data_IF_093445318556
#
_entry.id   IF_093445318556
#
_cell.length_a   1.000
_cell.length_b   1.000
_cell.length_c   1.000
_cell.angle_alpha   90.00
_cell.angle_beta   90.00
_cell.angle_gamma   90.00
#
_symmetry.space_group_name_H-M   'P 1'
#
loop_
_entity.id
_entity.type
_entity.pdbx_description
1 polymer ?
#
# COMPACT_ATOMS: atom_id res chain seq x y z
N UNK A 1 -0.35 2.92 17.07
CA UNK A 1 -1.27 2.04 16.62
C UNK A 1 -0.82 0.77 17.04
N UNK A 2 -1.55 -0.51 17.22
CA UNK A 2 -1.14 -1.84 17.15
C UNK A 2 -1.82 -2.76 15.79
N UNK A 3 -1.56 -2.41 15.20
CA UNK A 3 -2.25 -3.00 13.65
C UNK A 3 -2.43 -4.62 13.74
N UNK A 4 -1.31 -5.11 13.98
CA UNK A 4 -1.71 -6.77 14.31
C UNK A 4 -2.41 -7.36 15.22
N UNK A 5 -2.51 -6.35 16.66
CA UNK A 5 -3.68 -6.52 17.43
C UNK A 5 -5.38 -7.13 16.51
N UNK A 6 -5.25 -5.05 16.35
CA UNK A 6 -6.57 -4.68 15.80
C UNK A 6 -6.71 -5.51 14.21
N UNK A 7 -6.07 -6.44 13.54
CA UNK A 7 -6.57 -7.20 12.78
C UNK A 7 -6.81 -8.59 13.66
N UNK A 8 -6.53 -8.95 14.57
CA UNK A 8 -6.97 -9.83 14.86
C UNK A 8 -8.26 -9.85 15.54
N UNK A 9 -8.67 -8.71 16.05
CA UNK A 9 -9.73 -8.50 17.03
C UNK A 9 -11.11 -7.92 16.25
N UNK A 10 -11.15 -7.27 15.11
CA UNK A 10 -11.64 -7.16 13.77
C UNK A 10 -12.18 -8.03 13.23
N UNK A 11 -11.98 -9.16 13.18
CA UNK A 11 -12.61 -10.48 12.27
C UNK A 11 -11.60 -11.13 11.04
N UNK A 12 -11.96 -12.27 10.43
CA UNK A 12 -11.12 -13.05 9.81
C UNK A 12 -10.25 -12.15 8.32
N UNK A 13 -8.84 -11.68 9.01
CA UNK A 13 -7.96 -10.97 8.44
C UNK A 13 -6.98 -11.68 8.24
N UNK A 14 -6.48 -11.83 6.94
CA UNK A 14 -5.59 -12.38 6.75
C UNK A 14 -4.28 -11.61 6.95
N UNK A 15 -2.77 -11.27 6.98
CA UNK A 15 -1.80 -10.91 6.88
C UNK A 15 -0.39 -11.84 7.04
N UNK A 16 0.51 -11.44 6.31
CA UNK A 16 2.23 -11.81 6.31
C UNK A 16 2.84 -11.54 7.81
N UNK A 17 4.14 -12.42 7.76
CA UNK A 17 4.95 -12.09 8.76
C UNK A 17 5.53 -10.93 8.53
N UNK A 18 5.79 -10.47 9.23
CA UNK A 18 6.57 -8.55 9.77
C UNK A 18 7.37 -8.44 8.98
N UNK A 19 7.71 -7.37 8.27
CA UNK A 19 9.23 -6.97 7.94
C UNK A 19 10.06 -6.69 9.13
N UNK A 20 11.66 -7.06 8.36
CA UNK A 20 12.54 -6.46 9.67
C UNK A 20 13.20 -5.37 8.85
N UNK A 21 14.21 -4.69 9.49
CA UNK A 21 15.05 -3.45 9.27
C UNK A 21 15.38 -3.50 7.78
N UNK A 22 16.15 -4.50 7.51
CA UNK A 22 16.82 -4.75 5.87
C UNK A 22 15.76 -4.99 4.95
N UNK A 23 14.69 -5.84 5.29
CA UNK A 23 13.09 -5.76 4.55
C UNK A 23 12.66 -4.23 3.87
N UNK A 24 12.61 -3.61 4.92
CA UNK A 24 12.16 -2.31 4.95
C UNK A 24 13.15 -1.52 3.78
N UNK A 25 14.19 -1.42 4.66
CA UNK A 25 15.54 -0.65 3.56
C UNK A 25 15.34 -0.89 2.31
N UNK A 26 15.74 -2.37 1.74
CA UNK A 26 15.61 -2.76 0.48
C UNK A 26 14.07 -2.17 0.06
N UNK A 27 12.90 -2.28 0.61
CA UNK A 27 11.91 -1.82 -0.55
C UNK A 27 12.40 0.25 -0.62
N UNK A 28 12.94 0.80 0.42
CA UNK A 28 13.01 2.11 0.27
C UNK A 28 13.99 2.27 -0.78
N UNK A 29 15.01 1.62 -1.38
CA UNK A 29 15.97 1.74 -2.01
C UNK A 29 15.45 1.29 -3.45
N UNK A 30 14.77 0.63 -3.77
CA UNK A 30 14.04 -0.06 -4.76
C UNK A 30 12.66 0.77 -5.73
N UNK A 31 12.60 1.64 -4.51
CA UNK A 31 11.16 2.65 -4.88
C UNK A 31 12.06 4.26 -5.38
N UNK A 32 13.26 4.26 -4.20
CA UNK A 32 13.97 5.78 -4.16
C UNK A 32 13.15 6.65 -4.03
N UNK A 33 12.87 6.19 -2.52
CA UNK A 33 11.84 7.12 -1.12
C UNK A 33 12.07 6.84 0.12
N UNK A 34 11.57 7.30 0.82
CA UNK A 34 11.39 6.54 2.20
C UNK A 34 9.70 6.73 2.69
N UNK A 35 9.71 5.89 3.33
CA UNK A 35 8.40 5.03 3.93
C UNK A 35 8.03 6.33 4.91
N UNK A 36 6.72 6.61 4.98
CA UNK A 36 6.71 7.29 6.19
C UNK A 36 6.60 6.40 7.06
N UNK A 37 6.70 7.05 8.37
CA UNK A 37 6.97 6.30 10.31
C UNK A 37 5.80 5.12 10.38
N UNK A 38 4.60 6.09 10.17
CA UNK A 38 3.45 5.13 10.27
C UNK A 38 3.21 3.49 9.40
N UNK A 39 3.81 3.87 7.96
CA UNK A 39 3.76 2.46 7.31
C UNK A 39 4.77 1.67 7.72
N UNK A 40 6.04 2.19 8.14
CA UNK A 40 6.76 1.48 8.34
C UNK A 40 6.43 0.56 9.76
N UNK A 41 5.74 1.17 10.87
CA UNK A 41 5.33 0.35 11.78
C UNK A 41 3.56 -0.53 11.36
N UNK A 42 3.30 -0.06 10.37
CA UNK A 42 2.61 -1.32 9.90
C UNK A 42 3.33 -2.60 9.36
N UNK A 43 4.11 -2.31 8.52
CA UNK A 43 4.83 -3.39 7.95
C UNK A 43 5.71 -4.20 9.09
N UNK A 44 6.64 -3.52 10.27
CA UNK A 44 7.23 -4.24 11.22
C UNK A 44 6.05 -5.15 11.92
N UNK A 45 5.06 -4.89 11.65
CA UNK A 45 4.49 -5.64 12.94
C UNK A 45 3.16 -6.89 12.30
N UNK A 46 3.18 -6.25 10.63
CA UNK A 46 2.09 -7.63 10.03
C UNK A 46 2.68 -7.52 8.47
N UNK A 47 3.50 -6.98 8.19
CA UNK A 47 4.35 -7.28 6.76
C UNK A 47 3.30 -6.53 5.31
N UNK A 48 1.98 -6.98 5.66
CA UNK A 48 0.51 -6.77 4.67
C UNK A 48 -0.33 -7.24 4.79
N UNK A 49 -1.59 -7.11 4.20
CA UNK A 49 -2.94 -7.86 5.11
C UNK A 49 -3.73 -7.83 3.72
N UNK A 50 -5.05 -8.58 4.07
CA UNK A 50 -5.96 -8.37 3.30
C UNK A 50 -7.53 -9.20 4.11
N UNK A 51 -8.40 -8.93 3.39
CA UNK A 51 -9.96 -9.56 3.52
C UNK A 51 -10.31 -9.73 2.56
N UNK A 52 -10.33 -11.22 2.52
CA UNK A 52 -10.96 -11.51 0.56
C UNK A 52 -9.84 -10.46 -0.26
N UNK A 53 -10.39 -10.58 -1.34
CA UNK A 53 -9.58 -9.33 -2.28
C UNK A 53 -9.07 -8.28 -2.08
N UNK A 54 -9.25 -7.52 -1.31
CA UNK A 54 -9.09 -6.39 -0.86
C UNK A 54 -8.37 -6.25 0.08
N UNK A 55 -6.81 -6.15 -0.43
CA UNK A 55 -5.69 -5.96 0.61
C UNK A 55 -4.94 -4.53 0.64
N UNK A 56 -3.75 -4.58 1.66
CA UNK A 56 -2.93 -3.47 2.04
C UNK A 56 -1.53 -3.88 1.76
N UNK A 57 -0.88 -3.70 0.45
CA UNK A 57 0.41 -3.64 -0.10
C UNK A 57 1.25 -3.81 1.25
N UNK A 58 2.33 -4.78 0.78
CA UNK A 58 3.49 -4.32 1.72
C UNK A 58 4.75 -5.33 1.20
N UNK A 59 5.30 -6.21 2.33
CA UNK A 59 5.67 -7.32 1.66
C UNK A 59 5.21 -8.68 2.02
N UNK A 60 5.27 -9.85 1.65
CA UNK A 60 4.47 -10.98 1.38
C UNK A 60 5.81 -11.88 2.03
N UNK A 61 5.72 -12.28 3.05
CA UNK A 61 6.84 -13.26 4.02
C UNK A 61 6.18 -14.66 4.34
N UNK A 62 6.50 -15.26 4.07
CA UNK A 62 6.14 -17.11 4.75
C UNK A 62 7.56 -17.24 4.92
N UNK A 63 7.26 -18.59 5.63
CA UNK A 63 8.54 -19.20 6.16
C UNK A 63 9.91 -19.28 5.02
N UNK A 64 9.83 -19.79 4.28
CA UNK A 64 11.04 -20.19 3.14
C UNK A 64 10.96 -18.87 2.21
N UNK A 65 10.19 -17.98 2.15
CA UNK A 65 9.84 -17.17 0.99
C UNK A 65 9.65 -15.79 1.18
N UNK A 66 9.59 -14.61 0.96
CA UNK A 66 9.51 -13.47 0.69
C UNK A 66 9.46 -13.05 -0.60
N UNK A 67 8.44 -12.15 -1.14
CA UNK A 67 8.09 -11.04 -1.93
C UNK A 67 7.90 -9.97 -1.68
N UNK A 68 7.70 -8.93 -2.59
CA UNK A 68 7.77 -7.40 -2.31
C UNK A 68 6.52 -6.85 -3.22
N UNK A 69 5.23 -6.92 -2.89
CA UNK A 69 4.27 -6.36 -4.09
C UNK A 69 4.27 -4.97 -4.14
N UNK A 70 4.22 -4.23 -2.62
CA UNK A 70 4.72 -2.48 -3.03
C UNK A 70 5.58 -2.65 -3.86
N UNK A 71 6.64 -2.70 -3.47
CA UNK A 71 7.72 -2.72 -5.34
C UNK A 71 7.34 -3.01 -6.29
N UNK A 72 6.89 -4.01 -6.38
CA UNK A 72 6.53 -4.79 -8.24
C UNK A 72 5.38 -4.42 -8.49
N UNK A 73 4.54 -3.91 -7.90
CA UNK A 73 2.95 -3.11 -8.40
C UNK A 73 3.26 -2.00 -8.26
N UNK A 74 4.08 -1.13 -7.75
CA UNK A 74 4.58 0.41 -8.17
C UNK A 74 5.59 0.44 -8.80
N UNK A 75 6.37 -0.10 -9.20
CA UNK A 75 7.31 -0.20 -10.14
C UNK A 75 6.28 -0.43 -11.56
N UNK A 76 5.83 -1.56 -11.61
CA UNK A 76 4.62 -1.94 -12.58
C UNK A 76 3.98 -0.78 -13.04
N UNK A 77 3.49 0.13 -12.14
CA UNK A 77 2.61 0.86 -12.68
C UNK A 77 2.92 2.21 -12.87
N UNK A 78 4.12 2.50 -12.79
CA UNK A 78 5.37 4.14 -12.97
C UNK A 78 5.62 3.72 -14.52
N UNK A 79 5.71 2.58 -14.57
CA UNK A 79 6.41 2.09 -15.85
C UNK A 79 4.95 2.46 -17.24
N UNK A 80 3.89 1.15 -16.55
CA UNK A 80 2.69 0.87 -17.46
C UNK A 80 1.58 1.80 -17.42
N UNK A 81 1.94 3.01 -16.31
CA UNK A 81 0.01 3.81 -16.18
C UNK A 81 1.06 5.56 -15.79
N UNK A 82 2.30 5.44 -16.14
CA UNK A 82 3.43 6.53 -15.17
C UNK A 82 3.07 7.50 -13.94
N UNK A 83 2.97 6.41 -13.32
CA UNK A 83 2.90 6.67 -11.76
C UNK A 83 4.05 7.19 -11.27
N UNK A 84 3.43 8.86 -10.64
CA UNK A 84 3.99 9.41 -10.09
C UNK A 84 5.43 8.76 -9.11
N UNK A 85 6.14 9.32 -8.94
CA UNK A 85 7.23 8.60 -7.88
C UNK A 85 6.71 9.15 -6.73
N UNK A 86 6.01 10.00 -6.75
CA UNK A 86 5.24 10.90 -5.38
C UNK A 86 4.62 9.60 -4.57
N UNK A 87 4.19 8.81 -4.96
CA UNK A 87 3.28 7.73 -4.72
C UNK A 87 3.75 6.12 -4.45
N UNK A 88 3.37 5.50 -3.29
CA UNK A 88 3.36 3.83 -3.64
C UNK A 88 2.12 3.67 -3.83
N UNK A 89 1.79 2.10 -4.33
CA UNK A 89 0.40 1.85 -4.36
C UNK A 89 0.18 0.36 -3.58
N UNK A 90 -0.78 1.52 -2.31
CA UNK A 90 -1.05 0.51 -1.71
C UNK A 90 -2.41 -1.16 -1.77
N UNK A 91 -3.15 -0.55 -3.20
CA UNK A 91 -4.08 -1.50 -3.69
C UNK A 91 -4.46 -1.15 -4.88
N UNK A 92 -4.65 -2.25 -6.14
CA UNK A 92 -4.76 -1.68 -7.34
C UNK A 92 -5.99 -2.78 -7.57
N UNK A 93 -7.06 -2.29 -8.20
CA UNK A 93 -8.46 -2.92 -8.63
C UNK A 93 -8.12 -2.89 -10.25
N UNK A 94 -7.66 -4.27 -10.83
CA UNK A 94 -7.43 -4.02 -12.20
C UNK A 94 -8.29 -3.36 -12.91
N UNK A 95 -7.91 -2.31 -13.72
CA UNK A 95 -8.76 -1.68 -14.96
C UNK A 95 -9.64 -0.69 -14.12
N UNK A 96 -10.15 -0.50 -12.66
CA UNK A 96 -10.66 0.00 -12.33
C UNK A 96 -10.14 1.52 -11.26
N UNK A 97 -9.31 0.76 -9.75
CA UNK A 97 -8.73 1.92 -9.62
C UNK A 97 -7.53 1.99 -8.58
N UNK A 98 -7.08 3.02 -8.27
CA UNK A 98 -5.64 2.52 -7.10
C UNK A 98 -5.67 3.48 -6.38
N UNK A 99 -5.40 2.85 -5.11
CA UNK A 99 -5.27 3.30 -3.77
C UNK A 99 -3.55 3.91 -3.32
N UNK A 100 -3.46 5.18 -3.58
CA UNK A 100 -1.81 5.38 -3.53
C UNK A 100 -2.11 6.09 -2.08
N UNK A 101 -0.43 5.98 -1.70
CA UNK A 101 -0.31 6.56 -0.63
C UNK A 101 1.18 7.75 -0.89
N UNK A 102 1.40 8.91 -0.24
CA UNK A 102 2.00 9.68 -0.63
C UNK A 102 3.66 9.43 -0.15
N UNK A 103 4.59 9.72 -0.22
CA UNK A 103 5.51 9.49 0.18
C UNK A 103 6.51 10.30 -0.38
N UNK A 104 8.05 10.46 -0.11
CA UNK A 104 8.97 11.83 0.07
C UNK A 104 9.93 11.33 -0.48
N UNK A 105 11.28 11.48 -0.99
CA UNK A 105 12.32 10.98 -1.69
C UNK A 105 13.62 11.87 -0.36
N UNK A 106 12.90 13.05 -0.13
CA UNK A 106 13.57 13.62 0.61
C UNK A 106 13.63 13.52 2.73
N UNK A 107 12.20 13.54 2.87
CA UNK A 107 12.63 13.23 4.10
C UNK A 107 11.37 12.24 4.70
N UNK A 108 11.49 11.54 5.81
CA UNK A 108 10.77 10.26 6.57
C UNK A 108 9.44 11.56 6.75
N UNK A 109 8.52 11.03 6.16
CA UNK A 109 6.99 12.07 7.27
C UNK A 109 6.70 11.00 7.67
N UNK A 110 5.87 11.39 8.96
CA UNK A 110 5.55 10.32 10.11
C UNK A 110 4.10 9.79 9.56
N UNK A 111 3.24 10.19 9.04
CA UNK A 111 2.38 9.58 7.93
C UNK A 111 2.23 10.27 7.13
N UNK A 112 0.85 10.28 5.49
CA UNK A 112 0.40 11.02 4.49
C UNK A 112 -0.31 10.65 4.18
N UNK A 113 -1.51 11.32 3.58
CA UNK A 113 -2.93 11.28 3.06
C UNK A 113 -3.05 10.10 1.77
N UNK A 114 -4.03 9.09 1.93
CA UNK A 114 -4.16 8.04 1.36
C UNK A 114 -4.69 8.66 0.07
N UNK A 115 -5.11 8.81 -1.41
CA UNK A 115 -5.92 9.03 -2.77
C UNK A 115 -5.92 7.81 -3.34
N UNK A 116 -7.14 8.00 -3.91
CA UNK A 116 -7.96 6.85 -5.03
C UNK A 116 -7.19 7.90 -6.15
N UNK A 117 -7.28 6.86 -7.03
CA UNK A 117 -7.12 7.15 -8.98
C UNK A 117 -7.82 6.28 -9.46
N UNK A 118 -8.99 6.59 -10.66
CA UNK A 118 -9.30 5.72 -11.17
C UNK A 118 -8.57 5.31 -12.70
N UNK A 119 -8.48 4.06 -13.06
CA UNK A 119 -8.01 3.90 -14.08
C UNK A 119 -9.31 3.89 -15.43
N UNK A 120 -8.83 3.97 -16.50
CA UNK A 120 -9.70 4.45 -17.39
C UNK A 120 -9.26 3.94 -19.07
N UNK A 121 -9.76 3.10 -19.76
CA UNK A 121 -9.26 3.03 -21.11
C UNK A 121 -9.83 4.61 -22.06
N UNK A 122 -8.63 5.17 -22.79
CA UNK A 122 -9.28 6.20 -23.81
C UNK A 122 -9.58 5.30 -24.94
N UNK A 123 -9.82 6.34 -25.82
CA UNK A 123 -10.22 5.99 -27.49
C UNK A 123 -9.50 5.26 -28.40
N UNK A 124 -8.00 5.65 -27.80
CA UNK A 124 -6.72 4.47 -28.81
C UNK A 124 -6.95 3.05 -28.00
N UNK A 125 -7.72 2.85 -27.06
CA UNK A 125 -7.47 1.50 -26.31
C UNK A 125 -6.03 1.71 -25.08
N UNK A 126 -5.77 2.72 -24.73
CA UNK A 126 -4.13 3.06 -23.79
C UNK A 126 -5.46 3.12 -22.49
N UNK A 127 -4.94 2.70 -21.48
CA UNK A 127 -4.43 2.91 -19.70
C UNK A 127 -4.35 3.90 -19.58
N UNK A 128 -4.98 4.69 -18.57
CA UNK A 128 -4.44 5.59 -18.20
C UNK A 128 -4.65 6.15 -16.98
N UNK A 129 -4.20 6.82 -15.84
CA UNK A 129 -5.07 7.13 -14.76
C UNK A 129 -5.69 8.43 -14.44
N UNK A 130 -6.23 8.90 -13.81
CA UNK A 130 -7.17 10.10 -13.50
C UNK A 130 -6.15 10.33 -12.36
N UNK A 131 -5.89 12.19 -12.51
CA UNK A 131 -5.68 12.55 -11.22
C UNK A 131 -5.78 12.27 -9.62
N UNK A 132 -4.71 11.81 -9.33
CA UNK A 132 -5.27 11.47 -8.02
C UNK A 132 -5.73 12.27 -6.64
N UNK A 133 -7.06 11.87 -6.35
CA UNK A 133 -7.95 12.48 -5.04
C UNK A 133 -8.01 12.23 -3.72
N UNK A 134 -7.35 13.22 -2.68
CA UNK A 134 -7.45 12.62 -1.01
C UNK A 134 -8.98 11.97 -0.94
N UNK A 135 -8.69 10.71 -0.25
CA UNK A 135 -9.52 10.13 0.38
C UNK A 135 -9.47 9.79 1.43
N UNK A 136 -8.56 9.59 2.10
CA UNK A 136 -7.95 10.10 3.83
C UNK A 136 -7.13 10.84 4.20
N UNK A 137 -7.12 11.57 5.23
CA UNK A 137 -6.31 12.26 5.98
C UNK A 137 -4.85 11.80 6.55
N UNK A 138 -5.13 10.21 6.20
CA UNK A 138 -3.48 9.45 7.40
C UNK A 138 -4.31 7.81 6.66
N UNK A 139 -2.69 7.65 6.77
CA UNK A 139 -2.86 5.92 6.97
C UNK A 139 -4.05 5.41 7.84
N UNK A 140 -3.78 5.93 8.53
CA UNK A 140 -4.30 5.59 10.36
C UNK A 140 -5.88 5.37 9.92
N UNK A 141 -6.37 5.91 9.12
CA UNK A 141 -7.61 5.96 8.82
C UNK A 141 -8.30 5.60 7.97
N UNK A 142 -7.21 5.34 7.01
CA UNK A 142 -7.24 4.68 5.60
C UNK A 142 -7.39 2.79 6.45
N UNK A 143 -6.27 2.07 7.44
CA UNK A 143 -6.57 1.14 7.99
C UNK A 143 -8.03 0.76 9.13
N UNK A 144 -8.31 2.23 9.86
CA UNK A 144 -9.64 1.88 10.62
C UNK A 144 -10.75 1.51 9.39
N UNK A 145 -10.93 2.15 8.11
CA UNK A 145 -11.62 2.45 7.19
C UNK A 145 -11.55 0.38 6.90
N UNK A 146 -10.55 0.07 6.90
CA UNK A 146 -10.37 -1.14 5.93
C UNK A 146 -10.82 -2.30 6.97
N UNK A 147 -10.35 -2.22 8.53
CA UNK A 147 -10.98 -3.02 9.23
C UNK A 147 -12.43 -3.24 9.49
N UNK A 148 -12.93 -1.95 8.79
CA UNK A 148 -14.39 -2.26 8.88
C UNK A 148 -14.96 -2.99 7.97
N UNK A 149 -14.43 -3.68 7.49
CA UNK A 149 -14.88 -4.94 6.00
C UNK A 149 -14.92 -6.06 7.03
N UNK A 150 -14.34 -6.35 8.37
CA UNK A 150 -14.76 -7.55 9.26
C UNK A 150 -16.06 -7.32 9.92
N UNK A 151 -16.62 -6.19 9.67
CA UNK A 151 -17.71 -6.14 10.93
C UNK A 151 -18.87 -6.38 10.03
N UNK A 152 -19.74 -6.85 11.09
CA UNK A 152 -21.05 -8.08 10.46
C UNK A 152 -22.10 -6.83 10.21
#
# INVERSE_FOLDING_TARGET
MNYLKQLKQSGEFEYSLAANAEEIKHIEEELGILLPEVYVNFLSECGSCNYGDVYINGIYKEKDTISYPVVELTKQLREDLHLSEDFIVLHYEVDEFLTLYKVSNKIRLKDAKVFEAEVFCNDKGEFKIDKPTPMFDSFEEYFEDFLSLGED
#
